data_IF_575651930176
#
_entry.id   IF_575651930176
#
_cell.length_a   1.000
_cell.length_b   1.000
_cell.length_c   1.000
_cell.angle_alpha   90.00
_cell.angle_beta   90.00
_cell.angle_gamma   90.00
#
_symmetry.space_group_name_H-M   'P 1'
#
loop_
_entity.id
_entity.type
_entity.pdbx_description
1 polymer ?
#
# COMPACT_ATOMS: atom_id res chain seq x y z
N UNK A 1 -9.62 40.80 12.02
CA UNK A 1 -8.16 40.53 12.78
C UNK A 1 -8.10 39.42 13.10
N UNK A 2 -9.20 38.76 13.85
CA UNK A 2 -9.05 37.19 13.99
C UNK A 2 -9.23 36.41 12.85
N UNK A 3 -9.44 36.54 12.16
CA UNK A 3 -9.72 35.34 10.54
C UNK A 3 -8.15 35.38 9.60
N UNK A 4 -7.23 36.18 9.57
CA UNK A 4 -6.41 36.56 9.00
C UNK A 4 -5.23 36.21 10.22
N UNK A 5 -4.90 35.48 11.38
CA UNK A 5 -4.43 34.85 12.70
C UNK A 5 -4.70 33.70 12.09
N UNK A 6 -6.37 33.20 12.10
CA UNK A 6 -6.32 31.82 12.29
C UNK A 6 -5.65 31.07 10.91
N UNK A 7 -5.97 31.86 9.65
CA UNK A 7 -5.45 31.63 8.64
C UNK A 7 -4.00 31.40 8.74
N UNK A 8 -2.89 32.37 9.01
CA UNK A 8 -1.48 32.02 9.27
C UNK A 8 -1.57 31.29 10.08
N UNK A 9 -1.81 30.59 10.85
CA UNK A 9 -2.06 29.52 11.95
C UNK A 9 -1.82 28.27 10.78
N UNK A 10 -3.49 27.85 10.54
CA UNK A 10 -3.50 26.64 9.29
C UNK A 10 -2.42 26.64 8.65
N UNK A 11 -1.53 27.80 8.19
CA UNK A 11 -0.82 28.28 6.65
C UNK A 11 0.65 27.46 7.61
N UNK A 12 0.83 27.22 8.72
CA UNK A 12 2.19 26.81 9.39
C UNK A 12 1.68 24.93 9.80
N UNK A 13 0.12 24.74 9.90
CA UNK A 13 -0.05 22.79 9.68
C UNK A 13 0.22 22.39 8.96
N UNK A 14 0.78 21.02 9.18
CA UNK A 14 0.85 20.28 8.39
C UNK A 14 -0.08 19.80 7.04
N UNK A 15 0.47 19.76 5.98
CA UNK A 15 -0.18 19.95 4.56
C UNK A 15 -0.77 17.99 4.62
N UNK A 16 -2.42 18.49 4.87
CA UNK A 16 -3.02 17.01 5.19
C UNK A 16 -3.65 16.59 3.40
N UNK A 17 -2.79 15.57 2.74
CA UNK A 17 -2.86 14.96 1.97
C UNK A 17 -3.21 13.65 2.04
N UNK A 18 -4.38 13.58 0.50
CA UNK A 18 -4.86 12.29 0.48
C UNK A 18 -4.38 11.51 -1.01
N UNK A 19 -3.25 10.46 -0.87
CA UNK A 19 -2.63 9.53 -1.98
C UNK A 19 -3.11 8.91 -3.08
N UNK A 20 -3.62 8.92 -3.95
CA UNK A 20 -4.13 8.84 -4.73
C UNK A 20 -3.01 7.70 -5.82
N UNK A 21 -2.70 6.80 -5.26
CA UNK A 21 -1.92 6.05 -6.33
C UNK A 21 -1.92 5.14 -7.01
N UNK A 22 -1.87 5.77 -8.73
CA UNK A 22 -1.69 5.12 -10.16
C UNK A 22 -0.68 4.18 -9.82
N UNK A 23 -0.60 3.09 -11.72
CA UNK A 23 0.50 2.51 -12.06
C UNK A 23 1.53 3.43 -11.96
N UNK A 24 2.69 2.67 -11.34
CA UNK A 24 4.30 2.87 -11.85
C UNK A 24 4.25 4.16 -10.80
N UNK A 25 3.50 4.33 -9.75
CA UNK A 25 3.79 5.40 -8.68
C UNK A 25 5.01 5.11 -8.03
N UNK A 26 5.68 4.30 -7.56
CA UNK A 26 7.29 3.82 -6.51
C UNK A 26 6.85 4.37 -5.49
N UNK A 27 8.02 4.57 -4.37
CA UNK A 27 7.63 4.49 -3.15
C UNK A 27 7.53 6.07 -2.51
N UNK A 28 6.29 6.30 -3.10
CA UNK A 28 6.26 7.93 -2.94
C UNK A 28 5.18 8.00 -1.38
N UNK A 29 4.37 7.23 -1.36
CA UNK A 29 3.82 6.92 -0.06
C UNK A 29 5.23 7.06 1.68
N UNK A 30 6.05 6.04 1.15
CA UNK A 30 7.04 6.06 2.08
C UNK A 30 8.00 7.56 2.05
N UNK A 31 7.92 7.65 0.89
CA UNK A 31 9.17 9.12 1.17
C UNK A 31 8.55 10.15 1.62
N UNK A 32 7.17 10.51 1.51
CA UNK A 32 6.09 11.32 1.83
C UNK A 32 6.13 11.26 2.96
N UNK A 33 5.60 10.25 4.13
CA UNK A 33 5.52 9.77 5.11
C UNK A 33 6.60 10.32 5.98
N UNK A 34 7.46 10.43 5.77
CA UNK A 34 8.84 10.67 6.28
C UNK A 34 9.18 12.08 5.99
N UNK A 35 8.39 12.99 5.48
CA UNK A 35 8.61 14.79 4.99
C UNK A 35 8.24 15.42 6.10
N UNK A 36 9.36 16.22 5.97
CA UNK A 36 9.04 17.16 7.35
C UNK A 36 7.40 17.97 6.90
N UNK A 37 6.67 18.31 7.32
CA UNK A 37 5.67 19.24 7.18
C UNK A 37 4.17 18.62 6.30
N UNK A 38 4.45 17.36 6.02
CA UNK A 38 2.91 16.70 5.78
C UNK A 38 2.40 15.72 6.17
N UNK A 39 1.11 15.25 5.63
CA UNK A 39 0.58 14.33 6.51
C UNK A 39 -0.26 13.92 5.70
N UNK A 40 -0.06 12.26 5.82
CA UNK A 40 -0.71 11.68 4.51
C UNK A 40 -2.06 11.26 5.48
N UNK A 41 -2.89 10.85 5.31
CA UNK A 41 -4.41 11.06 5.56
C UNK A 41 -4.90 9.75 5.36
N UNK A 42 -5.65 9.16 5.80
CA UNK A 42 -6.48 7.90 5.04
C UNK A 42 -7.39 8.19 4.57
N UNK A 43 -8.66 9.39 4.30
CA UNK A 43 -9.69 9.81 4.34
C UNK A 43 -9.82 10.88 3.26
N UNK A 44 -9.86 10.90 2.11
CA UNK A 44 -10.31 12.27 1.20
C UNK A 44 -11.02 13.48 1.86
N UNK A 45 -11.98 13.10 3.13
CA UNK A 45 -12.31 13.93 4.02
C UNK A 45 -12.06 14.93 5.06
N UNK A 46 -10.87 14.20 5.36
CA UNK A 46 -9.74 14.51 6.62
C UNK A 46 -8.38 15.59 5.05
N UNK A 47 -8.53 15.83 4.25
CA UNK A 47 -7.47 15.76 3.29
C UNK A 47 -7.78 17.50 2.71
N UNK A 48 -6.61 18.64 2.82
CA UNK A 48 -6.38 20.17 2.10
C UNK A 48 -6.40 19.80 0.68
N UNK A 49 -5.63 18.71 0.23
CA UNK A 49 -4.01 18.56 -0.72
C UNK A 49 -5.29 16.98 -1.05
N UNK A 50 -5.46 16.80 -2.34
CA UNK A 50 -5.51 15.50 -3.22
C UNK A 50 -4.16 15.35 -4.06
N UNK A 51 -3.70 14.17 -3.93
CA UNK A 51 -1.83 14.34 -4.44
C UNK A 51 -2.40 12.66 -5.32
N UNK A 52 -2.21 12.81 -6.68
CA UNK A 52 -2.45 12.26 -7.68
C UNK A 52 -0.91 11.73 -8.09
N UNK A 53 -0.51 10.29 -8.10
CA UNK A 53 0.85 9.74 -8.42
C UNK A 53 0.92 8.43 -9.28
N UNK A 54 2.02 8.69 -10.74
CA UNK A 54 1.88 7.79 -11.79
C UNK A 54 0.60 7.43 -12.43
N UNK A 55 0.49 6.67 -13.43
CA UNK A 55 -0.29 6.81 -14.52
C UNK A 55 -1.78 6.26 -13.92
N UNK A 56 -2.70 6.77 -14.32
CA UNK A 56 -4.39 6.74 -14.00
C UNK A 56 -4.91 6.78 -15.57
N UNK A 57 -5.01 5.65 -15.99
CA UNK A 57 -5.96 5.63 -17.26
C UNK A 57 -7.25 5.91 -17.26
N UNK A 58 -8.18 6.20 -18.06
CA UNK A 58 -9.35 7.06 -18.47
C UNK A 58 -10.37 6.49 -17.49
N UNK A 59 -10.03 4.45 -17.92
CA UNK A 59 -11.16 3.55 -17.15
C UNK A 59 -11.09 3.81 -15.25
N UNK A 60 -10.03 4.30 -14.92
CA UNK A 60 -10.12 4.83 -13.45
C UNK A 60 -11.06 6.39 -12.70
N UNK A 61 -10.80 7.10 -14.00
CA UNK A 61 -11.50 8.78 -13.68
C UNK A 61 -12.27 8.94 -13.17
N UNK A 62 -13.97 7.91 -12.88
CA UNK A 62 -14.94 7.77 -12.35
C UNK A 62 -14.74 7.53 -10.93
N UNK A 63 -13.84 6.47 -10.80
CA UNK A 63 -13.70 6.31 -9.11
C UNK A 63 -12.99 7.19 -8.91
N UNK A 64 -11.58 8.26 -9.25
CA UNK A 64 -10.58 9.11 -9.00
C UNK A 64 -11.58 10.62 -8.74
N UNK A 65 -12.89 10.96 -9.53
CA UNK A 65 -13.44 12.08 -9.77
C UNK A 65 -14.46 11.69 -7.93
N UNK A 66 -14.88 10.67 -7.95
CA UNK A 66 -15.66 10.41 -6.60
C UNK A 66 -15.08 10.22 -5.39
N UNK A 67 -13.32 10.24 -5.67
CA UNK A 67 -11.98 10.68 -4.43
C UNK A 67 -12.10 12.72 -4.30
N UNK A 68 -11.61 12.94 -5.44
CA UNK A 68 -11.86 14.02 -5.49
C UNK A 68 -12.80 15.15 -4.95
N UNK A 69 -14.19 14.97 -5.35
CA UNK A 69 -15.41 15.43 -4.58
C UNK A 69 -15.73 15.40 -3.42
N UNK A 70 -15.07 14.32 -2.44
CA UNK A 70 -15.35 13.75 -1.29
C UNK A 70 -14.26 15.29 -0.55
N UNK A 71 -13.14 15.76 -0.98
CA UNK A 71 -12.47 16.54 -0.12
C UNK A 71 -13.46 18.00 0.21
N UNK A 72 -12.96 18.50 1.45
CA UNK A 72 -13.84 19.52 1.72
C UNK A 72 -13.04 21.09 1.53
N UNK A 73 -13.63 22.28 1.59
CA UNK A 73 -13.56 23.21 0.45
C UNK A 73 -12.82 23.71 1.79
N UNK A 74 -11.51 24.71 1.61
CA UNK A 74 -10.69 25.08 0.76
C UNK A 74 -9.96 23.77 0.47
N UNK A 75 -10.01 23.49 -1.15
CA UNK A 75 -8.90 22.12 -1.18
C UNK A 75 -7.85 22.52 -2.69
N UNK A 76 -7.01 21.03 -2.98
CA UNK A 76 -6.35 21.72 -4.18
C UNK A 76 -6.09 20.07 -4.47
N UNK A 77 -5.79 19.43 -5.84
CA UNK A 77 -5.30 18.64 -6.38
C UNK A 77 -3.90 18.76 -6.93
N UNK A 78 -2.96 18.21 -6.80
CA UNK A 78 -1.23 18.13 -7.28
C UNK A 78 -1.42 16.78 -7.88
N UNK A 79 -1.05 16.77 -9.34
CA UNK A 79 -0.62 15.53 -10.18
C UNK A 79 0.62 15.36 -10.41
N UNK A 80 1.39 13.87 -9.95
CA UNK A 80 2.30 13.87 -10.66
C UNK A 80 2.61 12.88 -11.21
N UNK A 81 3.47 12.97 -12.60
CA UNK A 81 3.37 11.44 -13.48
C UNK A 81 1.78 11.50 -13.79
N UNK A 82 1.34 12.26 -13.79
CA UNK A 82 -0.30 11.88 -14.14
C UNK A 82 -0.87 12.71 -15.03
N UNK A 83 -1.74 12.83 -15.72
CA UNK A 83 -2.61 13.31 -16.64
C UNK A 83 -3.97 13.98 -15.72
N UNK A 84 -3.74 15.31 -15.72
CA UNK A 84 -4.91 16.16 -14.77
C UNK A 84 -6.20 15.55 -15.89
N UNK A 85 -7.37 15.81 -15.28
CA UNK A 85 -8.69 15.82 -15.91
C UNK A 85 -8.78 17.24 -16.92
N UNK A 86 -9.31 17.09 -18.02
CA UNK A 86 -10.10 17.48 -18.91
C UNK A 86 -10.84 19.06 -18.05
N UNK A 87 -11.34 18.27 -17.52
CA UNK A 87 -12.29 19.29 -16.79
C UNK A 87 -11.71 20.03 -15.64
N UNK A 88 -10.88 19.95 -15.25
CA UNK A 88 -9.97 21.22 -13.92
C UNK A 88 -9.47 22.39 -14.54
N UNK A 89 -9.91 23.60 -13.96
CA UNK A 89 -9.39 24.72 -14.29
C UNK A 89 -7.99 24.73 -13.32
N UNK A 90 -6.96 25.11 -13.93
CA UNK A 90 -5.58 25.53 -13.27
C UNK A 90 -5.01 24.18 -12.09
N UNK A 91 -5.21 23.02 -12.44
CA UNK A 91 -4.24 21.81 -12.02
C UNK A 91 -2.60 22.14 -11.68
N UNK A 92 -2.11 21.98 -10.65
CA UNK A 92 -0.66 22.11 -9.94
C UNK A 92 -0.05 20.12 -10.12
N UNK A 93 1.18 21.10 -11.30
CA UNK A 93 1.57 19.76 -11.68
C UNK A 93 2.99 19.65 -11.18
N UNK A 94 3.12 18.44 -10.70
CA UNK A 94 4.96 18.51 -10.20
C UNK A 94 5.01 17.26 -10.42
N UNK A 95 6.24 16.72 -11.63
CA UNK A 95 6.87 15.55 -12.11
C UNK A 95 7.82 15.31 -11.44
N UNK A 96 8.57 16.54 -10.57
CA UNK A 96 9.91 16.01 -10.15
C UNK A 96 9.43 15.57 -8.71
N UNK A 97 9.50 14.38 -8.06
CA UNK A 97 9.35 13.55 -6.60
C UNK A 97 10.21 14.23 -5.86
N UNK A 98 11.24 14.93 -6.19
CA UNK A 98 12.04 15.22 -4.75
C UNK A 98 11.21 16.52 -4.74
N UNK A 99 11.48 17.31 -5.76
CA UNK A 99 10.34 18.56 -5.65
C UNK A 99 8.65 18.40 -4.59
N UNK A 100 8.46 17.17 -4.85
CA UNK A 100 6.92 17.30 -4.00
C UNK A 100 6.83 16.96 -2.76
N UNK A 101 7.71 17.27 -2.18
CA UNK A 101 7.06 17.73 -0.46
C UNK A 101 7.19 19.11 -0.29
N UNK A 102 7.70 19.70 -1.21
CA UNK A 102 7.74 21.72 -0.58
C UNK A 102 6.65 22.01 -1.61
N UNK A 103 6.58 21.43 -2.69
CA UNK A 103 5.29 21.80 -3.59
C UNK A 103 3.77 21.59 -2.77
N UNK A 104 4.19 20.29 -2.25
CA UNK A 104 2.38 20.30 -1.52
C UNK A 104 2.51 21.34 -0.06
N UNK A 105 3.75 21.50 0.77
CA UNK A 105 3.79 22.58 1.35
C UNK A 105 3.02 23.89 1.11
N UNK A 106 4.11 24.37 -0.05
CA UNK A 106 3.45 25.18 -1.14
C UNK A 106 1.80 25.72 -0.97
N UNK A 107 1.67 24.89 -1.66
CA UNK A 107 0.36 24.58 -2.30
C UNK A 107 -0.89 24.40 -0.66
N UNK A 108 -0.55 24.16 0.31
CA UNK A 108 -1.42 23.97 1.59
C UNK A 108 -0.80 25.35 2.22
N UNK A 109 0.29 25.86 1.99
CA UNK A 109 0.21 27.74 2.18
C UNK A 109 -0.66 28.58 1.82
N UNK A 110 -0.55 28.75 0.57
CA UNK A 110 -1.27 29.65 -0.45
C UNK A 110 -2.75 29.06 -0.40
N UNK A 111 -3.54 27.70 -0.11
CA UNK A 111 -5.34 27.33 -0.08
C UNK A 111 -5.07 28.29 1.45
N UNK A 112 -4.32 28.22 2.48
CA UNK A 112 -4.88 28.68 3.62
C UNK A 112 -4.95 30.01 3.91
N UNK A 113 -3.83 30.75 3.07
CA UNK A 113 -3.52 32.08 2.90
C UNK A 113 -4.89 32.64 1.85
N UNK A 114 -5.26 32.07 1.44
CA UNK A 114 -6.29 32.40 0.62
C UNK A 114 -5.73 32.97 -0.89
N UNK A 115 -4.56 33.02 -1.36
CA UNK A 115 -3.94 32.87 -2.34
C UNK A 115 -4.13 32.32 -3.27
N UNK A 116 -4.78 31.37 -2.92
CA UNK A 116 -5.07 30.27 -4.07
C UNK A 116 -6.26 29.80 -3.88
N UNK A 117 -7.09 29.82 -5.19
CA UNK A 117 -9.10 29.37 -4.92
C UNK A 117 -8.76 27.90 -4.57
N UNK A 118 -9.38 27.64 -3.63
CA UNK A 118 -10.25 26.75 -4.04
C UNK A 118 -10.70 25.68 -5.18
N UNK A 119 -9.94 24.65 -5.19
CA UNK A 119 -10.66 23.47 -6.28
C UNK A 119 -12.08 23.77 -6.21
N UNK A 120 -12.94 23.27 -7.74
CA UNK A 120 -14.64 22.96 -7.57
C UNK A 120 -14.50 21.79 -7.39
N UNK A 121 -15.98 21.27 -7.16
CA UNK A 121 -16.23 19.54 -7.63
C UNK A 121 -16.43 20.02 -9.07
N UNK A 122 -16.29 18.57 -9.34
CA UNK A 122 -16.82 18.23 -10.87
C UNK A 122 -18.48 17.40 -11.07
N UNK A 123 -18.82 16.58 -9.55
CA UNK A 123 -19.75 16.07 -9.80
C UNK A 123 -20.99 16.90 -9.17
N UNK A 124 -22.39 17.18 -9.68
CA UNK A 124 -23.35 18.34 -9.26
C UNK A 124 -23.74 17.59 -7.63
N UNK A 125 -23.87 18.83 -7.34
CA UNK A 125 -24.43 18.73 -5.59
C UNK A 125 -25.48 18.02 -5.94
N UNK A 126 -25.53 17.03 -5.00
CA UNK A 126 -27.21 16.09 -4.53
C UNK A 126 -27.41 16.82 -3.54
N UNK A 127 -29.23 17.02 -3.05
CA UNK A 127 -29.57 17.45 -2.37
C UNK A 127 -29.74 16.64 -0.98
N UNK A 128 -29.42 17.20 0.43
CA UNK A 128 -29.45 16.46 1.53
C UNK A 128 -30.60 15.75 1.83
N UNK A 129 -31.14 15.55 1.13
CA UNK A 129 -32.23 14.46 1.00
C UNK A 129 -32.93 14.32 -0.39
N UNK A 130 -32.26 13.30 -1.11
CA UNK A 130 -32.74 13.58 -2.95
C UNK A 130 -33.87 12.51 -2.61
N UNK A 131 -34.40 11.57 -1.63
CA UNK A 131 -35.64 11.05 -1.72
C UNK A 131 -36.98 11.64 -0.53
N UNK A 132 -36.57 13.02 -0.30
CA UNK A 132 -37.62 13.87 0.52
C UNK A 132 -38.81 13.99 -0.58
N UNK A 133 -39.93 13.74 0.01
CA UNK A 133 -40.77 13.63 -0.84
C UNK A 133 -41.55 12.53 -1.57
N UNK A 134 -40.29 11.91 -2.32
CA UNK A 134 -40.84 10.50 -2.97
C UNK A 134 -41.16 9.38 -2.59
N UNK A 135 -42.01 8.69 -3.67
CA UNK A 135 -42.81 7.48 -2.65
C UNK A 135 -43.67 7.75 -2.03
N UNK A 136 -44.80 7.06 -1.92
CA UNK A 136 -46.37 7.11 -1.33
C UNK A 136 -45.60 7.42 0.37
N UNK A 137 -44.83 7.46 1.40
CA UNK A 137 -44.89 7.50 2.36
C UNK A 137 -43.61 9.00 2.13
N UNK A 138 -43.47 9.46 1.27
CA UNK A 138 -42.25 10.68 1.10
C UNK A 138 -40.99 10.25 1.34
N UNK A 139 -40.44 9.04 1.50
CA UNK A 139 -39.07 8.76 1.88
C UNK A 139 -38.62 7.63 0.73
N UNK A 140 -39.13 7.71 -0.69
CA UNK A 140 -38.80 7.60 -1.81
C UNK A 140 -38.86 5.62 -1.82
N UNK A 141 -39.87 5.31 -1.38
CA UNK A 141 -39.74 3.67 -0.99
C UNK A 141 -40.95 3.56 -0.28
N UNK A 142 -41.64 1.96 -0.49
CA UNK A 142 -42.94 1.49 0.10
C UNK A 142 -42.90 0.95 1.73
N UNK A 143 -42.91 1.88 2.81
CA UNK A 143 -42.82 1.97 4.21
C UNK A 143 -41.75 1.06 4.98
N UNK A 144 -41.55 1.67 6.15
CA UNK A 144 -40.59 1.34 6.89
C UNK A 144 -39.96 -0.86 6.94
N UNK A 145 -40.90 -1.18 6.39
CA UNK A 145 -41.12 -2.83 6.72
C UNK A 145 -40.91 -3.82 5.21
N UNK A 146 -40.57 -2.53 4.34
CA UNK A 146 -40.27 -3.42 2.94
C UNK A 146 -40.10 -2.29 1.86
N UNK A 147 -39.80 -2.74 0.59
CA UNK A 147 -39.47 -1.41 -0.24
C UNK A 147 -38.09 -1.06 0.01
N UNK A 148 -37.98 0.38 -0.74
CA UNK A 148 -36.99 1.18 -0.97
C UNK A 148 -36.85 2.08 -0.09
N UNK A 149 -37.13 2.59 1.07
CA UNK A 149 -36.99 3.52 1.89
C UNK A 149 -36.39 4.29 1.27
N UNK A 150 -36.35 5.98 1.23
CA UNK A 150 -35.04 6.72 0.73
C UNK A 150 -34.57 6.41 -0.89
N UNK A 151 -35.56 5.69 -1.36
CA UNK A 151 -34.72 4.83 -2.68
C UNK A 151 -33.54 4.31 -2.63
N UNK A 152 -33.67 3.46 -1.77
CA UNK A 152 -32.45 3.06 -1.34
C UNK A 152 -32.96 1.31 -1.01
N UNK A 153 -32.90 0.49 -1.51
CA UNK A 153 -32.87 -0.98 -0.89
C UNK A 153 -32.49 -0.98 0.67
N UNK A 154 -33.58 -1.25 1.78
CA UNK A 154 -33.48 -1.48 2.79
C UNK A 154 -32.47 -2.53 2.83
N UNK A 155 -31.28 -2.70 3.56
CA UNK A 155 -30.25 -3.41 3.84
C UNK A 155 -31.09 -5.03 4.82
N UNK A 156 -31.80 -5.16 4.19
CA UNK A 156 -32.27 -6.39 4.96
C UNK A 156 -31.96 -7.63 3.70
N UNK A 157 -30.99 -7.44 3.02
CA UNK A 157 -30.33 -8.89 2.54
C UNK A 157 -29.96 -9.89 3.81
N UNK A 158 -30.47 -10.61 4.29
CA UNK A 158 -30.72 -11.74 4.83
C UNK A 158 -29.86 -12.73 4.78
N UNK A 159 -28.51 -12.97 5.30
CA UNK A 159 -27.82 -14.40 5.07
C UNK A 159 -27.20 -14.96 6.36
N UNK A 160 -27.08 -16.25 6.48
CA UNK A 160 -26.59 -17.10 7.58
C UNK A 160 -25.00 -16.44 7.44
N UNK A 161 -24.79 -16.05 8.97
CA UNK A 161 -23.45 -15.70 9.22
C UNK A 161 -22.60 -17.51 9.15
N UNK A 162 -21.51 -17.35 8.62
CA UNK A 162 -20.66 -18.36 7.75
C UNK A 162 -19.51 -18.86 9.41
N UNK A 163 -20.36 -17.74 10.27
CA UNK A 163 -19.51 -18.74 11.49
C UNK A 163 -20.58 -19.40 12.93
N UNK A 164 -21.99 -19.16 12.56
CA UNK A 164 -22.70 -19.54 13.91
C UNK A 164 -23.81 -19.72 13.02
N UNK A 165 -24.34 -19.67 11.74
CA UNK A 165 -25.50 -19.55 11.00
C UNK A 165 -26.74 -18.64 11.29
N UNK A 166 -26.44 -17.82 12.15
CA UNK A 166 -27.17 -16.89 12.41
C UNK A 166 -27.64 -15.96 11.33
N UNK A 167 -29.16 -15.80 10.91
CA UNK A 167 -29.68 -15.15 10.09
C UNK A 167 -29.29 -13.30 10.12
N UNK A 168 -28.77 -12.87 9.65
CA UNK A 168 -28.48 -11.14 9.85
C UNK A 168 -28.29 -10.55 8.51
N UNK A 169 -28.49 -8.95 8.56
CA UNK A 169 -28.36 -8.38 7.48
C UNK A 169 -26.71 -8.35 6.99
N UNK A 170 -26.84 -7.82 5.76
CA UNK A 170 -25.47 -7.86 4.88
C UNK A 170 -25.27 -6.63 4.38
N UNK A 171 -24.39 -5.59 4.46
CA UNK A 171 -23.97 -4.68 3.62
C UNK A 171 -22.84 -4.97 2.63
N UNK A 172 -22.92 -4.48 1.22
CA UNK A 172 -22.50 -5.08 -0.08
C UNK A 172 -22.23 -3.64 -0.18
N UNK A 173 -20.66 -3.80 -0.38
CA UNK A 173 -20.28 -2.08 -0.71
C UNK A 173 -19.19 -2.18 -2.01
N UNK A 174 -18.57 -1.27 -2.71
CA UNK A 174 -17.46 -1.64 -3.37
C UNK A 174 -16.17 -0.39 -2.68
N UNK A 175 -15.27 -1.49 -2.36
CA UNK A 175 -13.71 -0.28 -2.25
C UNK A 175 -12.81 -0.60 -3.20
N UNK A 176 -12.13 0.23 -2.88
CA UNK A 176 -11.01 0.97 -3.94
C UNK A 176 -11.57 1.49 -4.54
N UNK A 177 -10.36 1.91 -6.01
CA UNK A 177 -8.90 1.65 -6.52
C UNK A 177 -7.99 2.53 -5.38
N UNK A 178 -8.25 3.22 -5.14
CA UNK A 178 -7.49 4.30 -4.31
C UNK A 178 -7.91 4.17 -2.46
N UNK A 179 -7.87 3.20 -2.27
CA UNK A 179 -8.13 2.78 -0.71
C UNK A 179 -6.72 3.01 -0.10
N UNK A 180 -6.26 3.55 0.76
CA UNK A 180 -5.09 3.55 1.46
C UNK A 180 -4.47 1.96 2.01
N UNK A 181 -5.37 0.83 2.26
CA UNK A 181 -5.14 0.17 3.09
C UNK A 181 -5.17 -1.47 2.26
N UNK A 182 -5.57 -0.90 0.71
CA UNK A 182 -5.44 -2.11 -0.32
C UNK A 182 -3.97 -1.84 -1.12
N UNK A 183 -3.70 -2.63 -1.83
CA UNK A 183 -2.59 -2.41 -2.78
C UNK A 183 -3.36 -1.59 -4.22
N UNK A 184 -2.51 -0.74 -4.45
CA UNK A 184 -2.67 0.38 -5.34
C UNK A 184 -3.22 -0.29 -6.51
N UNK A 185 -4.54 -0.08 -6.60
CA UNK A 185 -5.66 -0.59 -8.12
C UNK A 185 -6.57 -1.41 -7.86
N UNK A 186 -6.32 -1.89 -6.69
CA UNK A 186 -7.26 -3.07 -6.05
C UNK A 186 -8.65 -2.68 -6.23
N UNK A 187 -9.25 -3.27 -7.05
CA UNK A 187 -10.96 -3.27 -6.20
C UNK A 187 -12.02 -4.28 -6.23
N UNK A 188 -12.74 -4.48 -5.07
CA UNK A 188 -13.21 -5.51 -4.90
C UNK A 188 -14.69 -4.91 -4.53
N UNK A 189 -15.55 -5.71 -4.35
CA UNK A 189 -17.01 -5.80 -4.67
C UNK A 189 -17.05 -6.66 -3.11
N UNK A 190 -17.78 -6.51 -1.66
CA UNK A 190 -17.26 -7.26 -0.46
C UNK A 190 -18.64 -7.06 0.37
N UNK A 191 -19.30 -8.25 0.49
CA UNK A 191 -20.50 -8.29 1.63
C UNK A 191 -19.73 -8.43 2.91
N UNK A 192 -19.96 -7.67 4.17
CA UNK A 192 -20.22 -7.48 4.95
C UNK A 192 -21.27 -8.44 5.82
N UNK A 193 -21.04 -8.87 6.75
CA UNK A 193 -22.29 -8.79 8.15
C UNK A 193 -21.57 -8.50 9.60
N UNK A 194 -22.26 -7.77 10.06
CA UNK A 194 -21.48 -7.16 10.85
C UNK A 194 -19.73 -6.82 10.66
N UNK A 195 -18.70 -6.76 11.10
CA UNK A 195 -17.62 -7.25 10.83
C UNK A 195 -17.15 -8.19 10.03
N UNK A 196 -17.82 -9.61 9.94
CA UNK A 196 -17.84 -10.73 9.16
C UNK A 196 -17.37 -10.20 7.91
N UNK A 197 -16.36 -10.93 6.82
CA UNK A 197 -16.41 -10.93 5.37
C UNK A 197 -16.99 -11.96 4.95
N UNK A 198 -18.45 -12.17 4.60
CA UNK A 198 -19.16 -12.86 3.64
C UNK A 198 -19.04 -13.20 2.42
N UNK A 199 -18.43 -12.19 1.72
CA UNK A 199 -17.94 -12.34 0.31
C UNK A 199 -17.00 -11.05 -0.06
N UNK A 200 -15.82 -12.10 -0.73
CA UNK A 200 -15.08 -10.78 -1.73
C UNK A 200 -14.66 -11.24 -2.88
N UNK A 201 -14.76 -10.41 -3.66
CA UNK A 201 -15.16 -10.22 -5.47
C UNK A 201 -14.46 -9.45 -5.98
N UNK A 202 -12.92 -9.78 -6.18
CA UNK A 202 -11.62 -8.75 -6.85
C UNK A 202 -12.80 -8.13 -8.31
N UNK A 203 -13.13 -6.77 -8.57
CA UNK A 203 -13.89 -6.28 -9.51
C UNK A 203 -12.37 -5.54 -10.64
N UNK A 204 -11.50 -5.26 -10.09
CA UNK A 204 -10.04 -5.10 -10.67
C UNK A 204 -8.88 -5.59 -9.89
N UNK A 205 -7.87 -5.61 -10.69
CA UNK A 205 -6.76 -6.21 -9.92
C UNK A 205 -5.79 -5.38 -9.83
N UNK A 206 -4.86 -5.38 -8.67
CA UNK A 206 -3.82 -4.25 -8.41
C UNK A 206 -2.89 -3.88 -9.31
N UNK A 207 -2.57 -2.83 -9.56
CA UNK A 207 -1.76 -2.26 -10.62
C UNK A 207 -0.34 -3.35 -10.44
N UNK A 208 0.44 -3.83 -11.13
CA UNK A 208 1.58 -4.48 -11.16
C UNK A 208 2.43 -3.31 -10.59
N UNK A 209 3.28 -4.21 -9.79
CA UNK A 209 4.16 -3.92 -9.16
C UNK A 209 5.81 -3.85 -9.48
N UNK A 210 6.65 -2.39 -9.86
CA UNK A 210 7.53 -1.81 -10.12
C UNK A 210 8.90 -3.06 -9.50
N UNK A 211 9.68 -3.60 -10.34
CA UNK A 211 10.33 -3.95 -10.32
C UNK A 211 11.38 -2.90 -9.78
N UNK A 212 12.47 -2.91 -9.01
CA UNK A 212 13.59 -2.11 -8.26
C UNK A 212 14.81 -2.26 -9.27
N UNK A 213 15.29 -1.50 -10.24
CA UNK A 213 16.04 -1.28 -11.09
C UNK A 213 17.66 -2.00 -10.52
N UNK A 214 17.99 -2.44 -9.37
CA UNK A 214 18.87 -2.99 -8.91
C UNK A 214 18.67 -4.68 -9.30
N UNK A 215 17.49 -4.80 -9.21
CA UNK A 215 17.03 -6.92 -9.70
C UNK A 215 16.93 -6.60 -10.98
N UNK A 216 16.69 -5.70 -11.78
CA UNK A 216 16.63 -5.76 -13.10
C UNK A 216 18.34 -5.97 -14.21
N UNK A 217 19.03 -4.98 -13.92
CA UNK A 217 20.57 -5.01 -13.48
C UNK A 217 21.42 -5.90 -13.59
N UNK A 218 20.66 -7.09 -12.06
CA UNK A 218 21.01 -8.27 -11.60
C UNK A 218 21.15 -9.06 -13.04
N UNK A 219 20.16 -8.82 -14.24
CA UNK A 219 19.58 -10.09 -14.77
C UNK A 219 20.61 -9.90 -16.46
N UNK A 220 21.31 -8.73 -16.06
CA UNK A 220 22.03 -8.21 -17.43
C UNK A 220 23.53 -8.22 -17.21
N UNK A 221 24.03 -7.86 -16.13
CA UNK A 221 25.46 -8.54 -15.79
C UNK A 221 25.17 -8.46 -14.16
N UNK A 222 26.48 -9.21 -13.69
CA UNK A 222 26.89 -9.17 -12.14
C UNK A 222 26.78 -8.14 -11.24
N UNK A 223 25.78 -8.01 -10.42
CA UNK A 223 25.48 -6.73 -9.56
C UNK A 223 26.09 -7.12 -8.08
N UNK A 224 26.42 -5.80 -7.17
CA UNK A 224 26.49 -6.24 -5.53
C UNK A 224 25.60 -7.22 -5.17
N UNK A 225 25.82 -8.26 -4.16
CA UNK A 225 24.69 -8.96 -3.42
C UNK A 225 24.75 -7.96 -2.36
N UNK A 226 25.38 -7.57 -1.90
CA UNK A 226 25.09 -6.35 -0.92
C UNK A 226 23.93 -5.46 -1.28
N UNK A 227 24.32 -4.80 -2.25
CA UNK A 227 22.93 -3.75 -3.33
C UNK A 227 21.62 -4.60 -3.16
N UNK A 228 21.72 -5.96 -3.76
CA UNK A 228 20.56 -6.44 -3.96
C UNK A 228 19.67 -6.99 -2.64
N UNK A 229 20.61 -7.24 -1.91
CA UNK A 229 19.65 -8.04 -0.11
C UNK A 229 19.73 -6.71 0.67
N UNK A 230 20.03 -5.31 0.28
CA UNK A 230 19.95 -3.80 1.07
C UNK A 230 18.74 -3.49 0.25
N UNK A 231 17.83 -3.70 -0.69
CA UNK A 231 17.31 -3.35 -1.53
C UNK A 231 15.81 -4.27 -1.46
N UNK A 232 16.63 -5.57 -0.95
CA UNK A 232 15.28 -6.71 -0.58
C UNK A 232 14.68 -6.36 1.13
N UNK A 233 15.68 -6.19 1.69
CA UNK A 233 15.75 -5.75 2.94
C UNK A 233 15.06 -4.33 3.30
N UNK A 234 14.64 -3.17 2.74
CA UNK A 234 14.01 -2.48 2.24
C UNK A 234 12.75 -2.29 1.92
N UNK A 235 12.74 -3.67 1.05
CA UNK A 235 10.77 -3.46 0.55
C UNK A 235 10.21 -4.27 1.06
N UNK A 236 10.80 -5.18 2.24
CA UNK A 236 10.31 -5.91 3.64
C UNK A 236 10.10 -4.61 4.40
N UNK A 237 10.74 -3.81 4.94
CA UNK A 237 10.60 -3.13 5.93
C UNK A 237 9.38 -2.19 5.51
N UNK A 238 9.08 -1.71 4.16
CA UNK A 238 7.89 -1.20 3.85
C UNK A 238 6.98 -1.60 3.54
N UNK A 239 6.51 -2.72 3.45
CA UNK A 239 5.91 -4.10 3.90
C UNK A 239 5.10 -3.77 5.52
N UNK A 240 6.15 -4.21 6.26
CA UNK A 240 6.34 -3.97 7.52
C UNK A 240 5.48 -3.04 7.94
N UNK A 241 6.10 -1.74 7.29
CA UNK A 241 5.72 -0.33 7.56
C UNK A 241 3.78 0.04 7.42
N UNK A 242 3.67 -0.51 5.71
CA UNK A 242 2.88 -0.61 5.58
C UNK A 242 1.28 -1.48 6.55
N UNK A 243 1.53 -2.43 6.75
CA UNK A 243 1.14 -3.82 7.61
C UNK A 243 0.64 -3.02 8.96
N UNK A 244 2.11 -2.14 9.53
CA UNK A 244 1.94 -1.55 10.82
C UNK A 244 0.46 -0.44 10.81
N UNK A 245 0.85 0.55 9.55
CA UNK A 245 -0.44 1.67 9.63
C UNK A 245 -1.44 0.53 9.93
N UNK A 246 -1.97 -0.46 9.06
CA UNK A 246 -3.62 -0.83 9.23
C UNK A 246 -3.75 -1.64 10.29
N UNK A 247 -2.83 -2.05 10.88
CA UNK A 247 -2.51 -2.64 12.10
C UNK A 247 -2.98 -1.87 13.22
N UNK A 248 -2.99 -0.24 13.16
CA UNK A 248 -3.13 0.40 14.31
C UNK A 248 -1.92 0.75 15.15
N UNK A 249 -0.42 0.58 14.56
CA UNK A 249 0.67 0.66 15.37
C UNK A 249 1.76 1.89 14.80
N UNK A 250 0.94 3.38 14.68
CA UNK A 250 1.95 4.35 13.86
C UNK A 250 3.19 4.54 14.39
N UNK A 251 3.33 4.65 16.00
CA UNK A 251 4.63 4.65 16.23
C UNK A 251 5.74 3.74 15.98
N UNK A 252 5.27 2.44 15.52
CA UNK A 252 6.24 1.24 15.61
C UNK A 252 6.07 1.49 13.92
N UNK A 253 5.41 1.57 13.06
CA UNK A 253 5.39 1.87 11.65
C UNK A 253 6.23 3.27 10.72
N UNK A 254 6.15 4.04 12.13
CA UNK A 254 7.51 5.61 11.42
C UNK A 254 8.81 4.44 12.30
N UNK A 255 8.67 4.41 12.87
CA UNK A 255 10.29 3.87 13.80
C UNK A 255 10.91 2.82 12.46
N UNK A 256 9.94 2.05 12.12
CA UNK A 256 9.99 0.78 10.74
C UNK A 256 10.43 1.76 9.61
N UNK A 257 9.75 2.69 9.39
CA UNK A 257 10.17 3.80 7.85
C UNK A 257 11.45 4.44 8.05
N UNK A 258 11.60 4.97 9.45
CA UNK A 258 12.88 5.51 9.95
C UNK A 258 13.96 4.45 9.63
N UNK A 259 14.12 3.37 9.96
CA UNK A 259 15.20 2.76 10.02
C UNK A 259 15.45 2.10 8.03
N UNK A 260 14.44 1.98 7.76
CA UNK A 260 14.11 1.64 6.31
C UNK A 260 14.83 3.09 5.69
N UNK A 261 14.65 3.87 5.66
CA UNK A 261 15.90 5.31 5.34
C UNK A 261 16.90 5.30 5.13
N UNK A 262 17.47 4.85 6.98
CA UNK A 262 18.70 4.75 7.21
C UNK A 262 19.66 3.47 6.94
N UNK A 263 19.06 2.29 6.67
CA UNK A 263 19.67 0.86 6.14
C UNK A 263 20.70 1.19 5.23
N UNK A 264 21.75 0.59 5.96
CA UNK A 264 22.97 0.25 5.93
C UNK A 264 23.65 -0.98 5.82
N UNK A 265 24.74 -1.15 5.64
CA UNK A 265 25.15 -2.62 5.69
C UNK A 265 25.44 -2.86 7.13
N UNK A 266 25.24 -2.33 7.86
CA UNK A 266 25.87 -2.11 9.61
C UNK A 266 24.50 -2.01 10.22
N UNK A 267 23.80 -1.96 9.84
CA UNK A 267 22.36 -1.51 10.16
C UNK A 267 22.31 -2.92 11.15
N UNK A 268 21.54 -2.27 12.41
CA UNK A 268 21.06 -3.80 13.44
C UNK A 268 19.76 -3.91 13.54
N UNK A 269 18.82 -4.77 13.11
CA UNK A 269 17.54 -4.85 13.66
C UNK A 269 16.96 -5.18 14.83
N UNK A 270 17.86 -5.46 15.24
CA UNK A 270 17.75 -6.41 16.77
C UNK A 270 16.46 -5.13 17.86
N UNK A 271 16.89 -4.21 17.76
CA UNK A 271 16.00 -2.90 18.29
C UNK A 271 14.42 -3.09 18.31
N UNK A 272 14.22 -3.06 16.60
CA UNK A 272 13.15 -2.67 16.37
C UNK A 272 12.10 -3.99 16.47
N UNK A 273 12.92 -5.64 16.17
CA UNK A 273 12.20 -6.70 16.29
C UNK A 273 12.05 -6.64 17.38
N UNK A 274 12.75 -6.33 18.80
CA UNK A 274 12.48 -6.65 19.96
C UNK A 274 11.39 -5.57 20.70
N UNK A 275 11.21 -4.35 19.80
CA UNK A 275 10.14 -3.52 19.97
C UNK A 275 8.51 -3.93 19.58
N UNK A 276 8.92 -4.76 18.21
CA UNK A 276 7.56 -5.44 17.62
C UNK A 276 7.13 -6.62 18.41
N UNK A 277 7.93 -7.85 18.53
CA UNK A 277 7.60 -8.70 19.64
C UNK A 277 7.17 -8.38 21.09
N UNK A 278 7.59 -7.13 21.66
CA UNK A 278 7.25 -7.14 22.85
C UNK A 278 5.56 -5.64 22.80
N UNK A 279 5.24 -5.69 21.55
CA UNK A 279 4.68 -4.55 21.64
C UNK A 279 2.78 -5.10 21.29
N UNK A 280 2.86 -6.26 21.51
CA UNK A 280 1.24 -6.92 21.42
C UNK A 280 1.03 -7.49 20.08
N UNK A 281 1.57 -6.87 19.20
CA UNK A 281 1.13 -6.60 17.85
C UNK A 281 0.47 -8.54 17.23
N UNK A 282 1.52 -9.14 17.71
CA UNK A 282 1.14 -10.69 17.36
C UNK A 282 -0.01 -11.33 18.08
N UNK A 283 -0.30 -11.01 19.09
CA UNK A 283 -1.30 -11.24 20.20
C UNK A 283 -2.72 -10.78 20.00
N UNK A 284 -2.91 -9.27 19.64
CA UNK A 284 -3.74 -8.36 19.78
C UNK A 284 -4.52 -7.89 18.11
N UNK A 285 -3.59 -8.11 17.38
CA UNK A 285 -3.72 -7.52 16.14
C UNK A 285 -3.95 -8.23 14.80
N UNK A 286 -2.80 -9.04 14.63
CA UNK A 286 -2.65 -10.28 13.49
C UNK A 286 -4.03 -11.02 14.25
N UNK A 287 -4.46 -11.95 12.89
CA UNK A 287 -5.24 -12.88 13.19
C UNK A 287 -4.93 -14.15 13.78
N UNK A 288 -5.83 -14.66 14.27
CA UNK A 288 -4.87 -16.01 15.31
C UNK A 288 -4.73 -16.87 14.47
N UNK A 289 -3.71 -18.31 14.88
CA UNK A 289 -3.19 -18.89 13.95
C UNK A 289 -3.87 -19.66 13.53
N UNK A 290 -3.51 -19.96 12.01
CA UNK A 290 -4.53 -20.69 11.04
C UNK A 290 -5.14 -19.79 10.44
N UNK A 291 -5.52 -18.52 10.78
CA UNK A 291 -6.26 -17.65 9.99
C UNK A 291 -5.49 -17.08 9.21
N UNK A 292 -6.40 -16.86 7.57
CA UNK A 292 -5.51 -16.57 6.20
C UNK A 292 -4.55 -17.44 5.68
N UNK A 293 -4.52 -18.66 6.09
CA UNK A 293 -4.08 -19.65 5.79
C UNK A 293 -3.84 -20.39 3.93
N UNK A 294 -2.77 -20.00 3.45
CA UNK A 294 -2.78 -20.40 2.15
C UNK A 294 -1.56 -21.47 2.27
N UNK A 295 -2.71 -22.77 1.36
CA UNK A 295 -2.16 -24.10 0.85
C UNK A 295 -0.63 -24.19 0.23
N UNK A 296 -0.34 -25.18 0.22
CA UNK A 296 1.13 -25.28 -0.48
C UNK A 296 0.85 -24.92 -1.70
N UNK A 297 0.07 -25.05 -2.60
CA UNK A 297 -0.49 -24.85 -4.32
C UNK A 297 -0.21 -22.88 -4.43
N UNK A 298 -1.27 -22.95 -3.88
CA UNK A 298 -1.46 -21.33 -3.35
C UNK A 298 -0.01 -20.26 -3.31
N UNK A 299 0.65 -20.54 -2.47
CA UNK A 299 1.63 -20.47 -1.61
C UNK A 299 2.61 -20.33 -2.86
N UNK A 300 3.09 -21.48 -3.57
CA UNK A 300 4.22 -21.78 -4.63
C UNK A 300 3.50 -20.65 -5.97
N UNK A 301 1.84 -20.19 -6.07
CA UNK A 301 1.89 -19.06 -6.92
C UNK A 301 2.17 -18.47 -6.63
N UNK A 302 1.76 -17.46 -5.36
CA UNK A 302 2.47 -16.40 -4.68
C UNK A 302 3.85 -15.70 -4.67
N UNK A 303 4.66 -16.92 -4.59
CA UNK A 303 6.39 -16.96 -4.57
C UNK A 303 6.59 -16.02 -3.43
N UNK A 304 7.90 -15.86 -3.17
CA UNK A 304 8.51 -15.09 -2.48
C UNK A 304 8.16 -15.88 -0.68
N UNK A 305 8.48 -14.46 -0.31
CA UNK A 305 7.84 -14.59 1.39
C UNK A 305 6.92 -15.84 1.87
N UNK A 306 5.64 -15.24 0.91
CA UNK A 306 4.35 -16.15 1.55
C UNK A 306 4.80 -17.56 0.94
N UNK A 307 5.41 -18.01 0.03
CA UNK A 307 5.90 -19.23 -0.07
C UNK A 307 7.00 -19.91 1.22
N UNK A 308 7.79 -19.02 1.17
CA UNK A 308 8.41 -19.61 2.57
C UNK A 308 8.01 -19.43 3.74
N UNK A 309 6.99 -18.91 4.00
CA UNK A 309 6.07 -18.74 4.85
C UNK A 309 5.03 -20.06 5.27
N UNK A 310 5.03 -20.77 4.15
CA UNK A 310 4.21 -22.02 4.14
C UNK A 310 5.02 -23.41 4.21
N UNK A 311 6.60 -22.75 4.36
CA UNK A 311 7.40 -24.14 4.20
C UNK A 311 8.02 -24.27 3.19
N UNK A 312 8.48 -23.63 2.18
CA UNK A 312 8.53 -23.35 0.41
C UNK A 312 9.77 -23.21 0.22
N UNK A 313 11.19 -24.14 0.57
CA UNK A 313 12.54 -23.69 0.27
C UNK A 313 13.01 -23.38 -0.71
N UNK A 314 12.12 -23.15 -2.20
CA UNK A 314 12.40 -22.96 -3.39
C UNK A 314 12.70 -21.00 -3.42
N UNK A 315 14.01 -21.30 -3.45
CA UNK A 315 14.61 -19.41 -3.94
C UNK A 315 15.88 -19.87 -4.94
N UNK A 316 15.84 -18.83 -5.91
CA UNK A 316 17.01 -18.86 -6.75
C UNK A 316 18.41 -18.46 -6.48
N UNK A 317 18.22 -17.95 -5.40
CA UNK A 317 19.45 -17.52 -4.86
C UNK A 317 20.00 -18.84 -4.55
N UNK A 318 19.39 -20.02 -3.80
CA UNK A 318 20.75 -21.25 -3.73
C UNK A 318 21.32 -21.63 -5.06
N UNK A 319 20.98 -21.25 -6.07
CA UNK A 319 21.37 -21.32 -7.46
C UNK A 319 22.78 -20.96 -7.86
N UNK A 320 22.96 -19.36 -7.10
CA UNK A 320 24.09 -19.00 -7.22
C UNK A 320 24.94 -19.57 -6.51
N UNK A 321 26.18 -19.62 -7.11
CA UNK A 321 27.55 -19.56 -6.44
C UNK A 321 28.12 -18.72 -5.57
N UNK A 322 27.96 -17.40 -5.62
CA UNK A 322 28.26 -16.79 -4.62
C UNK A 322 27.55 -16.50 -3.65
N UNK A 323 26.05 -16.62 -3.59
CA UNK A 323 25.34 -16.83 -2.44
C UNK A 323 25.92 -17.97 -1.40
N UNK A 324 25.89 -19.40 -2.02
CA UNK A 324 26.09 -20.65 -1.51
C UNK A 324 27.96 -20.05 -0.93
N UNK A 325 28.66 -19.69 -1.08
CA UNK A 325 29.75 -18.68 -0.54
C UNK A 325 29.58 -18.53 1.11
N UNK A 326 28.50 -17.82 0.72
CA UNK A 326 27.96 -16.87 1.66
C UNK A 326 26.95 -17.46 2.87
N UNK A 327 26.88 -18.91 2.57
CA UNK A 327 26.60 -19.85 3.39
C UNK A 327 24.82 -19.99 3.22
N UNK A 328 24.46 -19.01 2.23
CA UNK A 328 22.66 -18.69 2.23
C UNK A 328 21.98 -20.17 1.92
N UNK A 329 20.96 -20.02 3.16
CA UNK A 329 19.74 -21.39 3.34
C UNK A 329 18.61 -20.06 3.60
N UNK A 330 17.59 -20.48 2.84
CA UNK A 330 16.04 -19.45 3.06
C UNK A 330 15.78 -20.18 4.86
N UNK A 331 15.40 -18.76 4.57
CA UNK A 331 14.91 -18.67 5.97
C UNK A 331 12.78 -19.07 6.00
N UNK A 332 12.80 -20.00 6.43
CA UNK A 332 11.29 -20.54 6.28
C UNK A 332 10.56 -20.58 7.51
N UNK A 333 8.83 -20.16 7.37
CA UNK A 333 8.05 -20.85 8.36
C UNK A 333 7.14 -22.03 8.17
N UNK A 334 6.31 -22.46 8.84
CA UNK A 334 5.74 -23.83 8.22
C UNK A 334 4.19 -23.19 8.42
N UNK A 335 3.66 -22.42 9.00
CA UNK A 335 1.88 -22.33 8.96
C UNK A 335 1.46 -21.88 8.03
N UNK A 336 1.94 -20.85 6.77
CA UNK A 336 1.64 -20.36 5.45
C UNK A 336 0.01 -19.23 6.55
N UNK A 337 -0.06 -18.78 7.39
CA UNK A 337 -1.00 -18.19 7.76
C UNK A 337 -0.58 -16.43 8.01
N UNK A 338 -1.11 -15.33 8.04
CA UNK A 338 -1.20 -14.05 8.10
C UNK A 338 0.51 -13.97 9.15
N UNK A 339 0.23 -14.60 10.28
CA UNK A 339 1.13 -14.06 11.63
C UNK A 339 2.52 -15.07 10.82
N UNK A 340 2.60 -16.35 10.46
CA UNK A 340 4.08 -16.56 9.55
C UNK A 340 4.51 -15.72 8.38
N UNK A 341 3.70 -15.06 7.94
CA UNK A 341 4.08 -14.23 6.72
C UNK A 341 4.46 -12.93 7.43
N UNK A 342 3.83 -12.37 8.78
CA UNK A 342 4.52 -11.09 8.56
C UNK A 342 6.11 -11.69 9.55
N UNK A 343 5.95 -12.86 10.15
CA UNK A 343 7.62 -13.30 10.76
C UNK A 343 8.50 -14.03 9.32
N UNK A 344 8.01 -14.14 8.62
CA UNK A 344 8.78 -14.45 7.28
C UNK A 344 10.00 -13.11 7.33
N UNK A 345 8.85 -11.84 6.55
CA UNK A 345 8.92 -10.66 6.58
C UNK A 345 10.79 -9.81 7.98
N UNK A 346 10.13 -10.39 8.71
CA UNK A 346 11.43 -9.90 9.69
C UNK A 346 12.43 -10.78 9.87
N UNK A 347 12.41 -12.02 9.35
CA UNK A 347 13.64 -13.12 9.42
C UNK A 347 14.17 -12.84 7.94
N UNK A 348 13.66 -12.64 6.82
CA UNK A 348 14.35 -12.21 5.59
C UNK A 348 15.72 -11.08 5.69
N UNK A 349 14.17 -9.77 6.58
CA UNK A 349 15.30 -8.69 7.08
C UNK A 349 16.56 -9.00 7.59
N UNK A 350 16.47 -9.65 8.85
CA UNK A 350 17.81 -9.69 9.26
C UNK A 350 18.70 -11.09 8.31
N UNK A 351 18.24 -11.44 7.82
CA UNK A 351 18.88 -12.49 6.80
C UNK A 351 19.77 -11.63 5.70
N UNK A 352 18.84 -10.85 5.08
CA UNK A 352 19.21 -10.28 3.96
C UNK A 352 20.41 -8.68 4.91
N UNK A 353 20.28 -8.53 5.48
CA UNK A 353 21.45 -7.33 6.54
C UNK A 353 22.61 -8.41 6.85
N UNK A 354 22.47 -9.43 7.49
CA UNK A 354 23.62 -10.37 7.37
C UNK A 354 24.51 -10.71 6.11
N UNK A 355 23.85 -11.32 4.52
CA UNK A 355 24.50 -11.59 3.99
C UNK A 355 25.26 -10.32 3.40
N UNK A 356 24.62 -8.83 3.15
CA UNK A 356 25.16 -7.28 3.06
C UNK A 356 26.08 -7.01 3.60
N UNK A 357 26.52 -7.72 5.05
CA UNK A 357 27.62 -7.23 5.42
C UNK A 357 28.50 -7.85 4.84
N UNK A 358 28.35 -9.71 5.06
CA UNK A 358 29.44 -10.91 4.48
C UNK A 358 30.00 -10.74 2.97
N UNK A 359 28.96 -9.99 1.78
CA UNK A 359 29.25 -9.69 0.88
C UNK A 359 30.18 -8.55 0.64
N UNK A 360 30.00 -7.32 1.70
CA UNK A 360 30.85 -6.59 1.09
C UNK A 360 32.53 -7.07 1.50
N UNK A 361 32.58 -7.59 2.62
CA UNK A 361 33.83 -8.26 2.91
C UNK A 361 34.28 -8.83 2.21
N UNK A 362 33.70 -9.14 1.52
CA UNK A 362 34.39 -10.51 0.31
C UNK A 362 34.25 -9.87 -1.05
N UNK A 363 34.11 -8.87 -1.02
CA UNK A 363 33.40 -8.15 -2.64
C UNK A 363 32.42 -8.87 -3.76
N UNK A 364 31.88 -9.42 -2.85
CA UNK A 364 30.50 -10.25 -3.76
C UNK A 364 29.59 -10.07 -4.60
N UNK A 365 29.42 -10.22 -6.14
CA UNK A 365 28.41 -9.92 -7.12
C UNK A 365 27.82 -11.40 -7.36
N UNK A 366 26.66 -11.30 -7.96
CA UNK A 366 26.04 -12.35 -8.18
C UNK A 366 26.30 -12.96 -9.60
N UNK A 367 26.18 -14.21 -9.65
CA UNK A 367 26.79 -14.61 -10.69
C UNK A 367 25.87 -14.17 -12.21
N UNK A 368 26.04 -14.33 -13.30
CA UNK A 368 25.07 -14.65 -14.64
C UNK A 368 23.95 -15.16 -14.44
N UNK A 369 23.05 -14.59 -14.58
CA UNK A 369 21.57 -15.69 -14.69
C UNK A 369 20.46 -14.97 -15.31
N UNK A 370 19.83 -15.84 -15.91
CA UNK A 370 18.23 -15.23 -16.68
C UNK A 370 17.39 -14.73 -15.73
N UNK A 371 17.59 -16.04 -14.40
CA UNK A 371 16.25 -15.85 -13.83
C UNK A 371 16.92 -14.80 -12.06
N UNK A 372 16.08 -14.25 -11.68
CA UNK A 372 16.45 -13.72 -10.33
C UNK A 372 15.48 -13.95 -9.44
N UNK A 373 15.95 -13.96 -7.76
CA UNK A 373 15.06 -13.79 -6.90
C UNK A 373 14.97 -12.53 -6.45
N UNK A 374 13.54 -12.04 -6.98
CA UNK A 374 12.97 -10.53 -6.10
C UNK A 374 12.80 -10.63 -4.60
N UNK A 375 12.31 -9.30 -4.25
CA UNK A 375 11.63 -9.53 -2.83
C UNK A 375 10.05 -10.17 -2.97
N UNK A 376 9.81 -10.51 -4.37
CA UNK A 376 8.30 -10.93 -4.93
C UNK A 376 7.92 -12.20 -5.02
N UNK A 377 9.75 -12.53 -5.08
CA UNK A 377 9.49 -14.08 -5.19
C UNK A 377 10.25 -14.32 -6.83
N UNK A 378 10.27 -15.45 -7.32
CA UNK A 378 11.12 -16.01 -8.91
C UNK A 378 10.96 -14.83 -9.92
N UNK A 379 11.53 -14.37 -10.43
CA UNK A 379 11.34 -13.43 -11.89
C UNK A 379 12.15 -14.00 -12.87
N UNK A 380 11.74 -14.06 -13.99
CA UNK A 380 12.09 -14.31 -15.22
C UNK A 380 11.58 -13.99 -16.52
N UNK A 381 11.17 -12.46 -16.38
CA UNK A 381 10.36 -11.29 -17.37
C UNK A 381 9.37 -12.75 -18.16
N UNK A 382 8.85 -13.86 -18.20
CA UNK A 382 7.71 -13.81 -18.15
C UNK A 382 6.42 -12.49 -17.89
N UNK A 383 5.28 -12.87 -18.64
CA UNK A 383 4.25 -11.84 -17.86
C UNK A 383 3.87 -11.89 -16.71
N UNK A 384 4.11 -10.97 -15.98
CA UNK A 384 3.35 -10.60 -14.24
C UNK A 384 2.03 -11.24 -14.63
N UNK A 385 2.26 -12.35 -13.79
CA UNK A 385 0.54 -12.70 -13.31
C UNK A 385 0.10 -12.44 -11.85
N UNK A 386 -1.49 -11.49 -12.42
CA UNK A 386 -2.35 -11.36 -11.18
C UNK A 386 -2.57 -12.55 -10.15
N UNK A 387 -2.65 -12.28 -9.01
CA UNK A 387 -2.66 -13.32 -7.88
C UNK A 387 -4.09 -12.80 -7.44
N UNK A 388 -4.69 -11.96 -7.34
CA UNK A 388 -5.71 -11.31 -6.89
C UNK A 388 -7.43 -12.31 -6.93
N UNK A 389 -7.10 -12.93 -7.54
CA UNK A 389 -8.28 -14.05 -7.97
C UNK A 389 -8.02 -14.84 -6.09
N UNK A 390 -7.02 -15.12 -5.93
CA UNK A 390 -7.36 -16.02 -4.41
C UNK A 390 -7.76 -15.06 -3.36
N UNK A 391 -7.93 -13.84 -3.12
CA UNK A 391 -8.49 -13.12 -2.30
C UNK A 391 -9.67 -13.62 -2.01
N UNK A 392 -10.80 -14.06 -3.38
CA UNK A 392 -12.04 -14.21 -3.20
C UNK A 392 -12.49 -15.69 -2.65
N UNK A 393 -11.38 -16.49 -2.54
CA UNK A 393 -11.69 -18.06 -1.29
C UNK A 393 -10.55 -17.62 -0.27
N UNK A 394 -9.77 -16.77 0.27
CA UNK A 394 -9.30 -16.45 1.59
C UNK A 394 -9.58 -15.73 2.24
N UNK A 395 -10.45 -14.47 1.54
CA UNK A 395 -10.45 -13.59 2.76
C UNK A 395 -12.11 -14.01 3.53
N UNK A 396 -13.47 -14.56 2.82
CA UNK A 396 -14.72 -15.06 3.55
C UNK A 396 -14.14 -15.91 4.77
N UNK A 397 -15.40 -15.46 5.78
CA UNK A 397 -15.27 -16.04 7.07
C UNK A 397 -13.86 -15.06 7.95
N UNK A 398 -13.33 -14.46 7.75
CA UNK A 398 -12.71 -13.49 8.14
C UNK A 398 -13.10 -12.11 8.46
N UNK A 399 -12.46 -11.95 10.23
CA UNK A 399 -13.42 -10.70 10.65
C UNK A 399 -12.59 -9.38 9.81
N UNK A 400 -13.24 -8.31 9.91
CA UNK A 400 -12.67 -6.92 8.44
C UNK A 400 -11.06 -6.79 9.29
N UNK A 401 -10.50 -6.45 10.36
CA UNK A 401 -9.17 -6.29 10.73
C UNK A 401 -8.83 -7.12 10.69
N UNK A 402 -8.88 -8.63 10.54
CA UNK A 402 -7.85 -9.84 10.27
C UNK A 402 -8.28 -9.52 8.62
N UNK A 403 -9.19 -9.86 7.67
CA UNK A 403 -9.38 -9.62 6.29
C UNK A 403 -8.08 -8.80 5.61
N UNK A 404 -7.74 -7.45 6.18
CA UNK A 404 -7.20 -6.59 6.03
C UNK A 404 -5.98 -6.51 6.14
N UNK A 405 -5.49 -7.68 7.38
CA UNK A 405 -3.84 -7.82 7.69
C UNK A 405 -3.73 -9.26 6.88
N UNK A 406 -4.45 -9.53 6.71
CA UNK A 406 -4.20 -10.84 5.68
C UNK A 406 -4.06 -10.22 4.33
N UNK A 407 -4.82 -9.58 3.74
CA UNK A 407 -3.97 -9.19 2.56
C UNK A 407 -3.36 -7.84 2.43
N UNK A 408 -2.44 -7.71 3.67
CA UNK A 408 -1.32 -6.78 3.65
C UNK A 408 0.08 -7.77 3.48
N UNK A 409 -0.64 -9.06 3.94
CA UNK A 409 0.57 -9.75 4.41
C UNK A 409 1.09 -10.71 2.66
N UNK A 410 -0.12 -10.53 2.11
CA UNK A 410 0.34 -10.78 0.75
C UNK A 410 0.59 -9.76 -0.47
N UNK A 411 1.63 -10.42 -1.27
CA UNK A 411 1.73 -9.72 -2.24
C UNK A 411 1.31 -9.85 -3.67
N UNK A 412 -0.12 -9.22 -4.06
CA UNK A 412 -1.27 -10.39 -5.17
C UNK A 412 -0.72 -9.58 -6.50
N UNK A 413 0.22 -8.15 -6.37
CA UNK A 413 -0.13 -7.94 -7.80
C UNK A 413 1.05 -8.30 -8.65
N UNK A 414 0.72 -8.07 -9.72
CA UNK A 414 1.87 -8.64 -10.59
C UNK A 414 3.36 -7.74 -10.72
N UNK A 415 4.06 -8.58 -11.50
CA UNK A 415 5.12 -7.62 -11.63
C UNK A 415 5.20 -6.98 -12.77
N UNK A 416 5.98 -5.24 -12.86
CA UNK A 416 6.17 -4.50 -14.33
C UNK A 416 7.71 -4.79 -14.60
N UNK A 417 7.79 -5.27 -15.21
CA UNK A 417 9.52 -5.53 -15.99
C UNK A 417 10.35 -3.98 -16.34
N UNK A 418 9.53 -3.32 -16.42
CA UNK A 418 9.40 -1.91 -17.12
C UNK A 418 10.42 -1.21 -15.87
N UNK A 419 11.85 -0.47 -16.08
CA UNK A 419 12.10 0.40 -15.35
C UNK A 419 11.19 1.68 -15.26
N UNK A 420 11.11 2.29 -13.94
CA UNK A 420 10.66 3.62 -13.55
C UNK A 420 11.76 4.51 -14.69
N UNK A 421 11.22 5.82 -15.85
CA UNK A 421 11.46 6.19 -16.54
C UNK A 421 12.62 7.65 -15.97
N UNK A 422 12.85 7.42 -14.54
CA UNK A 422 13.73 8.40 -14.00
C UNK A 422 14.53 7.47 -12.40
N UNK A 423 15.46 7.53 -12.89
CA UNK A 423 16.74 6.93 -12.38
C UNK A 423 17.39 7.79 -11.22
N UNK A 424 16.92 8.83 -10.97
CA UNK A 424 17.39 9.77 -9.96
C UNK A 424 16.55 9.69 -8.62
N UNK A 425 15.88 8.45 -7.96
CA UNK A 425 15.36 7.77 -7.02
C UNK A 425 16.40 6.72 -5.88
N UNK A 426 17.24 6.39 -7.08
CA UNK A 426 18.30 5.55 -6.22
C UNK A 426 19.41 6.49 -5.77
N UNK A 427 19.88 7.53 -6.43
CA UNK A 427 20.95 7.76 -6.23
C UNK A 427 20.70 9.20 -4.80
N UNK A 428 19.71 10.03 -4.45
CA UNK A 428 19.51 10.69 -3.38
C UNK A 428 19.59 10.21 -2.20
N UNK A 429 19.63 8.83 -2.18
CA UNK A 429 20.30 8.01 -0.45
C UNK A 429 21.80 7.84 -0.69
N UNK A 430 22.55 7.88 -1.58
CA UNK A 430 23.65 7.88 -1.58
C UNK A 430 25.01 9.18 -2.00
N UNK A 431 23.61 10.06 -1.46
CA UNK A 431 24.98 11.43 -1.62
C UNK A 431 25.07 12.27 -0.52
N UNK A 432 24.31 11.77 0.44
CA UNK A 432 25.10 11.57 2.18
C UNK A 432 26.69 12.28 2.59
N UNK A 433 26.98 11.07 2.02
CA UNK A 433 28.84 10.94 2.46
C UNK A 433 29.73 11.56 1.78
N UNK A 434 29.44 13.04 1.00
CA UNK A 434 30.75 13.18 0.32
C UNK A 434 30.29 14.88 1.00
N UNK A 435 30.36 14.93 2.37
CA UNK A 435 30.97 16.64 2.73
C UNK A 435 31.61 16.65 3.90
N UNK A 436 32.65 16.55 4.49
CA UNK A 436 33.44 16.62 5.66
C UNK A 436 34.72 16.16 5.69
N UNK A 437 35.72 16.38 4.81
CA UNK A 437 37.04 16.04 5.32
C UNK A 437 37.45 17.49 5.60
#
# INVERSE_FOLDING_TARGET
MAVSWLRRLAAHAPAAVFLAEGARAGPVRETLAVAHGIQLVDSPRHASILLIVGNVSNGWHDDLRRVYDQLPAPFASVWCRSEPFEALSNPTRIDDIAALPQGLIDTQRELMLGQRASALRLLPDEPPNPWEGLGDDGHGGEGMMGGNPYGRPMAMNMQDDLRDGLTLDTLTFRLGPFHPALPPGLQAEISLQGDLVQSWSVTRPPFASVIDPVFLAARQAPVSIAALELTRARHHLHRLYRGLCIAGWPTLAERTLHFAGKLGPDSDIAGLRRSLERSGLWRLALPAPGRGEVDKAQARELGGPAARAAGIEEDLRCQDANYRRLGFVPTCQQAGDTAARWWQWLNEIEQSLSLARQAIRLDLKTAESAFIETPHGPWDSSCPHDKSDLLSDLLPGLEWGEAMLTLASLDVAGLDPHPLEDTRLTSTFQAGREVGT
#
